data_IF_140809433542
#
_entry.id   IF_140809433542
#
_cell.length_a   1.000
_cell.length_b   1.000
_cell.length_c   1.000
_cell.angle_alpha   90.00
_cell.angle_beta   90.00
_cell.angle_gamma   90.00
#
_symmetry.space_group_name_H-M   'P 1'
#
loop_
_entity.id
_entity.type
_entity.pdbx_description
1 polymer ?
#
# COMPACT_ATOMS: atom_id res chain seq x y z
N UNK A 1 8.59 -4.27 -18.86
CA UNK A 1 8.26 -2.85 -18.50
C UNK A 1 9.04 -1.66 -18.68
N UNK A 2 8.50 -0.59 -19.09
CA UNK A 2 9.03 0.99 -19.35
C UNK A 2 9.51 1.73 -18.12
N UNK A 3 10.11 2.88 -18.60
CA UNK A 3 10.87 3.59 -17.40
C UNK A 3 10.05 4.09 -16.57
N UNK A 4 8.65 4.74 -17.21
CA UNK A 4 7.97 5.53 -16.41
C UNK A 4 6.85 4.76 -15.09
N UNK A 5 6.79 3.09 -16.03
CA UNK A 5 5.90 2.29 -15.17
C UNK A 5 7.11 2.11 -13.84
N UNK A 6 7.90 1.74 -14.20
CA UNK A 6 9.21 1.50 -12.72
C UNK A 6 9.35 2.52 -12.13
N UNK A 7 9.20 4.24 -12.75
CA UNK A 7 9.22 5.44 -11.86
C UNK A 7 7.96 5.03 -10.58
N UNK A 8 7.06 5.30 -11.41
CA UNK A 8 5.74 5.14 -10.17
C UNK A 8 5.90 3.90 -9.26
N UNK A 9 6.11 2.73 -9.50
CA UNK A 9 6.00 1.70 -8.58
C UNK A 9 6.83 2.03 -7.59
N UNK A 10 8.44 2.65 -8.04
CA UNK A 10 9.13 3.25 -7.23
C UNK A 10 8.74 4.52 -6.26
N UNK A 11 7.85 5.12 -6.61
CA UNK A 11 7.45 6.25 -6.26
C UNK A 11 6.40 6.35 -4.99
N UNK A 12 5.36 5.02 -5.48
CA UNK A 12 4.31 4.42 -4.62
C UNK A 12 5.03 3.73 -3.14
N UNK A 13 6.29 2.71 -3.54
CA UNK A 13 7.14 1.78 -2.61
C UNK A 13 7.28 3.18 -1.39
N UNK A 14 8.28 4.56 -1.72
CA UNK A 14 8.32 5.05 -1.26
C UNK A 14 7.38 5.55 -0.78
N UNK A 15 6.39 6.28 -0.96
CA UNK A 15 5.22 7.24 -0.19
C UNK A 15 3.94 6.21 0.30
N UNK A 16 4.28 4.63 0.31
CA UNK A 16 3.54 4.06 1.81
C UNK A 16 3.92 4.61 2.85
N UNK A 17 5.06 4.58 2.93
CA UNK A 17 5.72 5.10 4.48
C UNK A 17 4.84 6.29 4.83
N UNK A 18 4.40 7.20 3.96
CA UNK A 18 4.32 8.73 4.17
C UNK A 18 2.62 8.31 4.57
N UNK A 19 2.12 7.62 3.72
CA UNK A 19 0.64 7.84 3.66
C UNK A 19 0.32 6.52 5.00
N UNK A 20 0.97 5.22 5.34
CA UNK A 20 0.34 4.64 6.56
C UNK A 20 0.85 5.64 7.76
N UNK A 21 1.91 6.69 7.62
CA UNK A 21 2.38 7.69 8.96
C UNK A 21 1.41 8.32 8.88
N UNK A 22 0.58 9.47 7.49
CA UNK A 22 -0.06 9.67 7.81
C UNK A 22 -2.06 9.43 8.27
N UNK A 23 -2.00 7.84 8.02
CA UNK A 23 -3.11 7.33 8.47
C UNK A 23 -3.29 7.10 10.28
N UNK A 24 -2.38 6.54 10.23
CA UNK A 24 -1.81 6.33 12.12
C UNK A 24 -1.80 7.64 12.56
N UNK A 25 -1.22 9.32 12.35
CA UNK A 25 -0.94 9.83 13.00
C UNK A 25 -2.45 10.33 13.23
N UNK A 26 -3.35 10.51 12.11
CA UNK A 26 -4.57 11.03 12.01
C UNK A 26 -5.04 10.21 13.10
N UNK A 27 -4.99 9.35 14.46
CA UNK A 27 -5.74 9.19 14.88
C UNK A 27 -6.69 9.34 15.70
N UNK A 28 -7.81 9.16 15.94
CA UNK A 28 -8.90 9.19 16.84
C UNK A 28 -9.72 10.55 15.75
N UNK A 29 -9.26 10.87 14.68
CA UNK A 29 -10.37 11.70 13.45
C UNK A 29 -10.34 10.74 12.15
N UNK A 30 -10.11 9.49 11.86
CA UNK A 30 -10.35 9.08 10.88
C UNK A 30 -10.33 7.30 11.19
N UNK A 31 -9.40 7.11 12.01
CA UNK A 31 -9.50 5.55 12.89
C UNK A 31 -10.07 5.88 14.50
N UNK A 32 -10.70 4.58 15.03
CA UNK A 32 -10.75 4.44 16.53
C UNK A 32 -9.43 4.20 16.69
N UNK A 33 -9.01 4.83 18.31
CA UNK A 33 -7.69 4.90 18.57
C UNK A 33 -7.02 3.00 19.11
N UNK A 34 -7.97 2.41 19.59
CA UNK A 34 -7.78 0.86 19.26
C UNK A 34 -6.91 0.07 18.15
N UNK A 35 -7.78 0.42 17.32
CA UNK A 35 -6.89 -0.01 15.96
C UNK A 35 -5.63 0.56 15.34
N UNK A 36 -5.29 2.18 16.27
CA UNK A 36 -4.15 2.34 15.70
C UNK A 36 -3.12 2.07 16.74
N UNK A 37 -3.42 1.47 18.15
CA UNK A 37 -2.37 1.01 18.51
C UNK A 37 -2.14 -0.63 18.87
N UNK A 38 -2.95 -1.01 18.09
CA UNK A 38 -2.83 -2.55 17.60
C UNK A 38 -1.98 -2.69 16.25
N UNK A 39 -2.37 -2.04 15.31
CA UNK A 39 -1.68 -2.07 13.68
C UNK A 39 0.06 -1.05 13.48
N UNK A 40 0.04 -0.60 15.03
CA UNK A 40 1.16 0.32 15.14
C UNK A 40 2.77 -0.41 14.76
N UNK A 41 2.50 -1.38 16.05
CA UNK A 41 3.67 -2.11 16.32
C UNK A 41 4.29 -2.86 15.03
N UNK A 42 2.95 -3.34 14.44
CA UNK A 42 3.57 -3.96 13.10
C UNK A 42 3.81 -3.36 11.85
N UNK A 43 3.60 -2.17 11.88
CA UNK A 43 4.10 -1.35 10.84
C UNK A 43 5.65 -1.12 11.47
N UNK A 44 5.16 -0.78 12.49
CA UNK A 44 6.75 -0.43 12.74
C UNK A 44 8.01 -1.59 12.85
N UNK A 45 7.35 -2.88 12.78
CA UNK A 45 8.42 -3.89 12.32
C UNK A 45 8.81 -4.22 11.23
N UNK A 46 7.66 -3.49 10.14
CA UNK A 46 7.55 -3.83 9.23
C UNK A 46 8.89 -2.35 8.54
N UNK A 47 8.92 -1.43 8.87
CA UNK A 47 9.88 -0.68 8.60
C UNK A 47 11.37 -0.95 8.94
N UNK A 48 11.76 -1.17 10.06
CA UNK A 48 12.87 -2.19 10.39
C UNK A 48 13.50 -3.37 9.74
N UNK A 49 12.33 -4.16 9.26
CA UNK A 49 12.96 -5.63 8.07
C UNK A 49 13.34 -4.39 6.86
N UNK A 50 13.71 -3.56 6.38
CA UNK A 50 13.86 -2.99 5.54
C UNK A 50 13.07 -3.70 3.66
N UNK A 51 11.85 -4.15 4.55
CA UNK A 51 10.90 -5.09 3.51
C UNK A 51 10.79 -4.24 1.81
N UNK A 52 10.51 -2.64 2.14
CA UNK A 52 10.41 -2.01 0.92
C UNK A 52 11.33 -1.55 0.44
N UNK A 53 12.48 -1.48 0.84
CA UNK A 53 14.09 -1.30 0.29
C UNK A 53 13.92 -2.72 -0.20
N UNK A 54 13.71 -3.97 -0.01
CA UNK A 54 14.00 -5.41 -0.96
C UNK A 54 13.13 -5.24 -2.13
N UNK A 55 12.03 -4.60 -1.83
CA UNK A 55 10.70 -4.55 -2.94
C UNK A 55 11.44 -3.33 -3.37
N UNK A 56 11.84 -2.17 -3.61
CA UNK A 56 12.53 -1.16 -4.51
C UNK A 56 13.91 -1.80 -5.43
N UNK A 57 14.54 -2.41 -4.75
CA UNK A 57 15.36 -3.21 -4.94
C UNK A 57 15.40 -4.13 -6.10
N UNK A 58 14.36 -5.26 -6.22
CA UNK A 58 13.44 -6.27 -6.69
C UNK A 58 12.85 -5.06 -8.22
N UNK A 59 12.25 -3.97 -7.85
CA UNK A 59 11.39 -3.17 -8.49
C UNK A 59 12.78 -2.60 -10.00
N UNK A 60 13.42 -2.10 -9.08
CA UNK A 60 14.82 -1.72 -10.09
C UNK A 60 15.47 -2.60 -10.60
N UNK A 61 15.45 -3.92 -10.01
CA UNK A 61 16.15 -5.34 -11.33
C UNK A 61 15.80 -5.29 -12.54
N UNK A 62 16.16 -5.76 -13.44
CA UNK A 62 15.44 -6.05 -14.44
C UNK A 62 15.18 -7.28 -14.99
N UNK A 63 15.35 -8.36 -13.93
CA UNK A 63 15.01 -9.69 -13.59
C UNK A 63 13.45 -9.97 -13.36
N UNK A 64 13.15 -9.25 -12.78
CA UNK A 64 10.95 -9.17 -12.47
C UNK A 64 10.72 -8.91 -13.47
N UNK A 65 11.25 -8.01 -14.54
CA UNK A 65 10.19 -7.11 -15.64
C UNK A 65 8.91 -7.63 -16.35
N UNK A 66 9.19 -9.42 -16.64
CA UNK A 66 8.21 -10.01 -16.92
C UNK A 66 7.28 -10.39 -16.27
N UNK A 67 7.78 -10.63 -14.87
CA UNK A 67 6.88 -10.94 -13.67
C UNK A 67 5.98 -9.78 -13.12
N UNK A 68 6.40 -8.99 -13.02
CA UNK A 68 5.89 -7.62 -13.06
C UNK A 68 4.43 -7.14 -13.84
N UNK A 69 5.10 -7.38 -15.49
CA UNK A 69 4.30 -7.49 -16.54
C UNK A 69 3.33 -8.31 -16.54
N UNK A 70 3.13 -9.35 -16.39
CA UNK A 70 1.97 -10.35 -15.88
C UNK A 70 1.34 -10.35 -14.56
N UNK A 71 1.40 -9.81 -13.50
CA UNK A 71 0.87 -8.83 -12.45
C UNK A 71 0.22 -7.71 -12.99
N UNK A 72 -0.11 -6.93 -13.97
CA UNK A 72 -0.12 -5.92 -14.48
C UNK A 72 0.11 -4.78 -13.57
N UNK A 73 1.40 -4.77 -13.79
CA UNK A 73 2.39 -3.65 -12.56
C UNK A 73 3.34 -2.86 -14.04
N UNK A 74 2.44 -3.10 -15.37
CA UNK A 74 2.71 -2.37 -16.65
C UNK A 74 1.56 -1.70 -16.99
N UNK A 75 2.05 -0.72 -18.54
CA UNK A 75 1.16 -0.36 -19.34
C UNK A 75 -0.84 0.03 -18.86
N UNK A 76 -2.24 -0.35 -19.49
CA UNK A 76 -2.73 0.27 -19.40
C UNK A 76 -3.03 -0.44 -18.13
N UNK A 77 -2.89 -1.70 -17.24
CA UNK A 77 -3.35 -1.84 -15.83
C UNK A 77 -2.75 -1.32 -14.76
N UNK A 78 -1.29 -0.92 -15.08
CA UNK A 78 -0.61 -0.15 -14.39
C UNK A 78 -1.45 1.15 -14.23
N UNK A 79 -1.69 1.78 -15.08
CA UNK A 79 -2.36 3.30 -15.79
C UNK A 79 -3.67 3.25 -14.48
N UNK A 80 -4.68 2.09 -14.46
CA UNK A 80 -5.81 2.01 -13.96
C UNK A 80 -5.33 1.95 -12.21
N UNK A 81 -4.45 1.16 -12.06
CA UNK A 81 -3.96 1.41 -10.67
C UNK A 81 -3.54 2.65 -10.39
N UNK A 82 -2.65 3.46 -10.96
CA UNK A 82 -2.02 4.38 -10.46
C UNK A 82 -3.16 5.69 -10.45
N UNK A 83 -4.03 5.54 -11.27
CA UNK A 83 -5.04 6.51 -11.27
C UNK A 83 -6.21 6.30 -9.65
N UNK A 84 -6.95 4.79 -9.54
CA UNK A 84 -7.25 4.70 -8.77
C UNK A 84 -6.51 5.29 -7.68
N UNK A 85 -5.05 5.05 -6.82
CA UNK A 85 -4.80 5.05 -5.75
C UNK A 85 -4.57 6.53 -5.75
N UNK A 86 -4.22 7.35 -7.04
CA UNK A 86 -4.07 8.57 -6.93
C UNK A 86 -5.33 9.44 -6.54
N UNK A 87 -6.24 8.82 -6.97
CA UNK A 87 -7.59 9.46 -6.81
C UNK A 87 -8.14 9.35 -4.91
N UNK A 88 -8.19 8.41 -4.53
CA UNK A 88 -8.55 7.71 -3.53
C UNK A 88 -7.29 8.54 -2.46
N UNK A 89 -5.93 8.74 -2.61
CA UNK A 89 -5.14 9.59 -1.60
C UNK A 89 -5.57 10.88 -1.63
N UNK A 90 -6.04 11.35 -2.48
CA UNK A 90 -6.65 12.84 -2.76
C UNK A 90 -7.98 13.08 -1.90
N UNK A 91 -8.80 11.97 -2.30
CA UNK A 91 -10.35 12.32 -1.40
C UNK A 91 -9.77 12.05 -0.18
N UNK A 92 -9.23 10.97 0.25
CA UNK A 92 -8.95 10.85 1.52
C UNK A 92 -8.49 11.97 2.85
N UNK A 93 -7.52 12.63 1.74
CA UNK A 93 -6.63 13.80 2.39
C UNK A 93 -7.67 15.00 2.42
N UNK A 94 -8.40 15.11 1.24
CA UNK A 94 -9.60 16.26 1.65
C UNK A 94 -10.71 15.97 2.06
N UNK A 95 -11.15 14.81 2.73
CA UNK A 95 -12.15 14.72 2.81
C UNK A 95 -11.94 13.78 4.31
N UNK A 96 -11.84 14.22 5.63
CA UNK A 96 -11.98 13.15 6.71
C UNK A 96 -13.34 12.73 7.05
N UNK A 97 -13.02 11.54 6.64
CA UNK A 97 -14.10 10.36 6.94
C UNK A 97 -13.48 8.92 7.00
N UNK A 98 -13.72 7.77 7.05
CA UNK A 98 -13.22 6.63 7.27
C UNK A 98 -13.52 6.26 5.52
N UNK A 99 -14.89 6.18 4.75
CA UNK A 99 -15.16 5.85 3.80
C UNK A 99 -13.85 6.00 2.57
N UNK A 100 -13.64 7.17 2.22
CA UNK A 100 -12.32 7.02 1.48
C UNK A 100 -11.54 6.82 2.16
N UNK A 101 -10.92 6.70 3.48
CA UNK A 101 -9.84 6.11 3.87
C UNK A 101 -9.61 4.80 3.51
N UNK A 102 -10.63 4.37 3.91
CA UNK A 102 -10.82 2.66 3.31
C UNK A 102 -10.96 2.53 1.67
N UNK A 103 -10.92 3.02 1.08
CA UNK A 103 -10.90 3.30 -0.54
C UNK A 103 -9.21 3.39 -0.84
N UNK A 104 -8.45 4.62 0.18
CA UNK A 104 -7.15 3.96 -0.15
C UNK A 104 -6.60 3.32 -0.17
N UNK A 105 -6.63 2.94 1.19
CA UNK A 105 -6.23 1.57 1.96
C UNK A 105 -6.67 0.33 1.07
N UNK A 106 -7.30 0.32 0.16
CA UNK A 106 -7.72 -0.75 -0.68
C UNK A 106 -7.04 -0.81 -1.74
N UNK A 107 -6.75 0.12 -2.63
CA UNK A 107 -5.90 0.59 -3.32
C UNK A 107 -4.17 0.39 -3.29
N UNK A 108 -3.33 0.88 -2.25
CA UNK A 108 -2.18 0.60 -1.66
C UNK A 108 -2.05 -0.78 -1.27
N UNK A 109 -3.26 -1.45 -0.69
CA UNK A 109 -3.15 -3.41 -1.16
C UNK A 109 -3.47 -4.01 -2.32
N UNK A 110 -4.28 -3.51 -3.58
CA UNK A 110 -3.97 -3.81 -4.76
C UNK A 110 -2.60 -3.86 -5.41
N UNK A 111 -1.99 -2.40 -4.98
CA UNK A 111 -0.68 -2.29 -5.63
C UNK A 111 0.45 -3.51 -4.82
N UNK A 112 0.15 -3.65 -3.46
CA UNK A 112 0.97 -4.69 -2.63
C UNK A 112 0.83 -5.47 -2.86
N UNK A 113 -0.24 -6.27 -3.51
CA UNK A 113 -0.57 -7.69 -3.46
C UNK A 113 -0.16 -7.93 -4.92
N UNK A 114 -0.26 -7.36 -5.81
CA UNK A 114 0.37 -7.39 -7.34
C UNK A 114 1.99 -7.54 -7.55
N UNK A 115 2.62 -6.64 -6.22
CA UNK A 115 3.92 -6.42 -6.24
C UNK A 115 4.54 -7.94 -5.35
N UNK A 116 4.18 -7.98 -4.21
CA UNK A 116 4.38 -9.29 -3.64
C UNK A 116 3.87 -10.61 -4.38
N UNK A 117 2.95 -10.89 -5.11
CA UNK A 117 2.90 -12.22 -6.08
C UNK A 117 4.22 -11.55 -7.28
N UNK A 118 4.72 -10.51 -7.85
CA UNK A 118 5.03 -10.22 -9.04
C UNK A 118 6.89 -10.88 -8.44
N UNK A 119 6.88 -10.63 -7.15
CA UNK A 119 8.47 -10.17 -6.29
C UNK A 119 8.94 -11.64 -5.90
N UNK A 120 7.89 -12.13 -4.92
CA UNK A 120 8.09 -13.38 -3.96
C UNK A 120 8.51 -12.92 -2.65
N UNK A 121 8.52 -11.82 -2.17
CA UNK A 121 9.24 -11.22 -1.38
C UNK A 121 8.22 -10.18 -0.87
N UNK A 122 8.03 -10.27 0.95
CA UNK A 122 7.70 -9.17 1.54
C UNK A 122 6.25 -9.83 2.71
N UNK A 123 6.91 -11.28 3.16
CA UNK A 123 5.71 -11.88 3.85
C UNK A 123 5.05 -10.77 5.06
N UNK A 124 5.97 -10.01 5.68
CA UNK A 124 5.88 -8.81 6.70
C UNK A 124 4.76 -7.70 6.26
N UNK A 125 5.01 -7.38 4.98
CA UNK A 125 3.89 -6.88 4.64
C UNK A 125 2.83 -7.22 3.57
N UNK A 126 2.55 -8.28 3.73
CA UNK A 126 1.55 -9.02 3.67
C UNK A 126 0.63 -9.60 4.67
N UNK A 127 1.17 -9.85 5.62
CA UNK A 127 0.56 -9.71 7.00
C UNK A 127 0.24 -8.78 7.79
N UNK A 128 0.61 -7.40 7.60
CA UNK A 128 0.34 -6.22 7.78
C UNK A 128 -0.86 -5.42 7.34
N UNK A 129 -1.19 -5.98 5.98
CA UNK A 129 -1.86 -5.59 4.91
C UNK A 129 -3.32 -6.56 5.10
N UNK A 130 -3.31 -7.63 5.56
CA UNK A 130 -4.46 -8.50 5.74
C UNK A 130 -4.93 -8.31 6.71
N UNK A 131 -3.87 -8.13 8.55
CA UNK A 131 -4.19 -7.30 9.36
C UNK A 131 -4.93 -5.93 9.60
N UNK A 132 -4.82 -4.89 8.25
CA UNK A 132 -5.02 -3.13 8.28
C UNK A 132 -6.93 -3.68 7.58
N UNK A 133 -7.07 -4.44 6.73
CA UNK A 133 -8.50 -5.47 6.07
C UNK A 133 -9.10 -5.55 7.75
N UNK A 134 -8.56 -6.60 7.70
CA UNK A 134 -9.45 -7.09 8.78
C UNK A 134 -10.42 -6.38 10.36
N UNK A 135 -9.13 -5.38 10.23
CA UNK A 135 -9.46 -4.83 11.26
C UNK A 135 -10.50 -3.23 10.98
N UNK A 136 -10.27 -2.92 9.92
CA UNK A 136 -10.89 -1.97 8.57
C UNK A 136 -12.84 -2.50 8.94
N UNK A 137 -13.04 -4.13 8.20
CA UNK A 137 -14.05 -4.46 8.16
C UNK A 137 -14.75 -4.35 9.46
N UNK A 138 -14.46 -5.00 10.43
CA UNK A 138 -14.82 -5.45 11.95
C UNK A 138 -15.49 -3.74 12.13
N UNK A 139 -14.96 -2.51 11.58
CA UNK A 139 -15.30 -1.46 12.60
C UNK A 139 -16.66 -0.91 10.96
N UNK A 140 -17.29 -1.46 10.23
CA UNK A 140 -18.26 -1.42 9.52
C UNK A 140 -19.49 -2.08 10.61
N UNK A 141 -19.58 -3.24 10.62
CA UNK A 141 -20.51 -4.16 11.60
C UNK A 141 -20.84 -3.17 13.01
N UNK A 142 -20.57 -2.31 13.30
CA UNK A 142 -21.06 -1.24 14.66
C UNK A 142 -21.22 -0.10 14.67
#
# INVERSE_FOLDING_TARGET
>A
MNSEDREFLIQFLNSITEDLSFIFDSSGRYMPGTLVESLWPAWRAVQQREEIGRLIAAVQSRDYDQRLDEAGLSGPELAFKRAGWSDARETARSTPSLRPLKRWIKWIDVLLGSLLAAIGVGEGVKELKEGVEAELDASDEN
#
